data_IF_557149642995
#
_entry.id   IF_557149642995
#
_cell.length_a   1.000
_cell.length_b   1.000
_cell.length_c   1.000
_cell.angle_alpha   90.00
_cell.angle_beta   90.00
_cell.angle_gamma   90.00
#
_symmetry.space_group_name_H-M   'P 1'
#
loop_
_entity.id
_entity.type
_entity.pdbx_description
1 polymer ?
#
# COMPACT_ATOMS: atom_id res chain seq x y z
N UNK A 1 -2.36 6.72 -68.89
CA UNK A 1 -0.68 6.57 -69.54
C UNK A 1 -0.24 5.47 -68.23
N UNK A 2 -0.42 3.98 -67.82
CA UNK A 2 -0.65 3.28 -66.95
C UNK A 2 -0.07 2.06 -67.75
N UNK A 3 0.90 1.67 -66.65
CA UNK A 3 1.68 0.41 -67.27
C UNK A 3 2.32 0.61 -65.77
N UNK A 4 2.37 -0.95 -64.90
CA UNK A 4 2.41 -2.47 -65.33
C UNK A 4 2.72 -3.11 -64.12
N UNK A 5 1.63 -4.21 -63.86
CA UNK A 5 2.30 -5.58 -63.92
C UNK A 5 3.09 -6.13 -62.28
N UNK A 6 2.26 -7.27 -61.37
CA UNK A 6 2.72 -8.54 -61.45
C UNK A 6 2.04 -9.22 -60.54
N UNK A 7 1.33 -9.96 -61.78
CA UNK A 7 0.76 -11.21 -61.00
C UNK A 7 1.40 -13.12 -61.16
N UNK A 8 1.55 -13.23 -60.39
CA UNK A 8 1.23 -14.93 -60.59
C UNK A 8 1.57 -15.73 -59.19
N UNK A 9 0.53 -16.53 -58.70
CA UNK A 9 0.21 -17.31 -58.44
C UNK A 9 0.77 -18.78 -58.03
N UNK A 10 0.28 -19.60 -57.09
CA UNK A 10 0.70 -20.48 -56.55
C UNK A 10 -0.49 -20.95 -56.13
N UNK A 11 -0.49 -22.67 -57.12
CA UNK A 11 -2.13 -23.32 -56.33
C UNK A 11 -1.83 -24.65 -56.01
N UNK A 12 -3.04 -25.16 -55.23
CA UNK A 12 -3.08 -26.57 -55.21
C UNK A 12 -2.35 -27.51 -53.69
N UNK A 13 -2.45 -28.08 -53.47
CA UNK A 13 -3.55 -28.87 -52.51
C UNK A 13 -3.21 -30.30 -52.02
N UNK A 14 -3.68 -30.45 -50.66
CA UNK A 14 -3.71 -31.61 -50.39
C UNK A 14 -4.42 -31.88 -48.54
N UNK A 15 -5.25 -32.57 -48.53
CA UNK A 15 -6.24 -33.31 -47.90
C UNK A 15 -5.18 -34.10 -46.61
N UNK A 16 -5.59 -34.02 -45.32
CA UNK A 16 -6.89 -34.52 -44.85
C UNK A 16 -6.98 -35.22 -43.53
N UNK A 17 -7.48 -34.59 -42.30
CA UNK A 17 -8.16 -35.19 -41.28
C UNK A 17 -7.13 -35.41 -39.87
N UNK A 18 -7.26 -35.04 -38.65
CA UNK A 18 -8.72 -35.88 -37.69
C UNK A 18 -8.90 -35.08 -36.81
N UNK A 19 -10.17 -34.96 -35.66
CA UNK A 19 -10.75 -34.58 -35.08
C UNK A 19 -10.42 -34.66 -33.70
N UNK A 20 -10.60 -33.38 -32.95
CA UNK A 20 -10.24 -33.28 -31.33
C UNK A 20 -10.64 -32.08 -31.08
N UNK A 21 -11.83 -32.40 -30.52
CA UNK A 21 -12.90 -31.45 -29.63
C UNK A 21 -12.19 -31.13 -28.52
N UNK A 22 -12.17 -29.34 -28.53
CA UNK A 22 -12.56 -28.95 -27.35
C UNK A 22 -13.13 -27.67 -27.45
N UNK A 23 -14.44 -27.08 -27.02
CA UNK A 23 -14.62 -25.96 -27.19
C UNK A 23 -14.16 -25.21 -25.94
N UNK A 24 -13.39 -23.98 -25.82
CA UNK A 24 -13.39 -23.30 -24.97
C UNK A 24 -13.95 -22.12 -25.03
N UNK A 25 -14.50 -22.54 -23.77
CA UNK A 25 -15.67 -21.35 -23.25
C UNK A 25 -14.77 -19.59 -23.62
N UNK A 26 -16.14 -18.98 -23.59
CA UNK A 26 -15.77 -17.21 -23.94
C UNK A 26 -15.84 -16.58 -22.76
N UNK A 27 -15.35 -17.12 -21.62
CA UNK A 27 -16.12 -16.25 -19.90
C UNK A 27 -14.74 -16.81 -19.47
N UNK A 28 -13.63 -15.86 -20.03
CA UNK A 28 -12.01 -15.70 -18.91
C UNK A 28 -11.26 -14.53 -19.70
N UNK A 29 -12.14 -12.68 -19.25
CA UNK A 29 -11.33 -11.75 -19.79
C UNK A 29 -11.74 -10.97 -18.66
N UNK A 30 -11.77 -11.05 -17.69
CA UNK A 30 -11.62 -10.52 -16.13
C UNK A 30 -10.22 -9.83 -15.94
N UNK A 31 -10.04 -8.55 -16.24
CA UNK A 31 -8.95 -7.16 -15.76
C UNK A 31 -8.24 -7.63 -14.87
N UNK A 32 -6.98 -7.83 -15.06
CA UNK A 32 -5.66 -8.54 -14.70
C UNK A 32 -5.14 -7.12 -14.90
N UNK A 33 -5.23 -6.47 -16.35
CA UNK A 33 -4.94 -4.72 -16.65
C UNK A 33 -4.81 -3.77 -15.78
N UNK A 34 -6.03 -4.12 -14.74
CA UNK A 34 -6.42 -3.19 -13.57
C UNK A 34 -5.55 -3.23 -12.41
N UNK A 35 -4.96 -4.18 -12.24
CA UNK A 35 -4.81 -3.83 -10.67
C UNK A 35 -3.29 -4.25 -10.95
N UNK A 36 -2.73 -4.49 -12.16
CA UNK A 36 -0.86 -3.73 -12.70
C UNK A 36 -0.91 -2.68 -12.41
N UNK A 37 -1.76 -1.85 -12.92
CA UNK A 37 -1.62 -0.04 -13.28
C UNK A 37 -1.96 0.57 -12.07
N UNK A 38 -2.72 -0.16 -10.66
CA UNK A 38 -3.04 0.49 -9.33
C UNK A 38 -1.60 -0.30 -8.60
N UNK A 39 -1.14 -1.10 -9.00
CA UNK A 39 0.40 -2.01 -8.15
C UNK A 39 1.61 -1.10 -8.70
N UNK A 40 1.65 -0.65 -10.08
CA UNK A 40 2.66 0.21 -10.66
C UNK A 40 2.64 1.93 -9.95
N UNK A 41 1.50 2.13 -10.33
CA UNK A 41 1.30 3.52 -9.45
C UNK A 41 1.73 4.00 -7.96
N UNK A 42 0.78 2.96 -7.27
CA UNK A 42 1.49 2.85 -5.69
C UNK A 42 3.10 2.60 -5.51
N UNK A 43 3.52 1.74 -6.04
CA UNK A 43 5.16 1.53 -5.95
C UNK A 43 6.25 3.01 -6.68
N UNK A 44 5.06 3.73 -7.49
CA UNK A 44 5.67 4.70 -8.62
C UNK A 44 5.53 6.00 -6.58
N UNK A 45 4.20 6.28 -6.18
CA UNK A 45 3.93 7.39 -5.20
C UNK A 45 4.07 7.24 -4.00
N UNK A 46 4.98 6.00 -3.15
CA UNK A 46 5.19 5.30 -1.72
C UNK A 46 3.88 4.65 -1.55
N UNK A 47 3.95 3.66 -0.78
CA UNK A 47 3.49 3.11 -0.19
C UNK A 47 1.32 2.60 -0.95
N UNK A 48 1.15 1.07 -1.02
CA UNK A 48 -0.53 0.94 -1.33
C UNK A 48 -1.34 0.80 0.00
N UNK A 49 -0.74 0.51 1.36
CA UNK A 49 -1.18 0.08 2.25
C UNK A 49 -0.77 0.36 3.44
N UNK A 50 -2.03 1.11 4.68
CA UNK A 50 -1.61 1.39 5.54
C UNK A 50 -0.40 0.42 6.49
N UNK A 51 -0.26 1.32 7.61
CA UNK A 51 0.55 1.04 8.73
C UNK A 51 0.28 -0.22 9.38
N UNK A 52 0.58 -1.53 9.63
CA UNK A 52 0.15 -2.66 10.52
C UNK A 52 -0.33 -2.02 12.10
N UNK A 53 -1.42 -2.00 12.98
CA UNK A 53 -1.32 -1.20 13.99
C UNK A 53 -1.13 -2.87 15.22
N UNK A 54 -0.22 -2.47 15.91
CA UNK A 54 0.53 -3.07 17.32
C UNK A 54 0.44 -2.15 18.26
N UNK A 55 1.22 -2.88 19.58
CA UNK A 55 1.57 -1.77 20.79
C UNK A 55 2.95 -2.06 20.67
N UNK A 56 3.80 -1.35 19.67
CA UNK A 56 5.02 -1.23 19.86
C UNK A 56 5.89 -1.56 20.35
N UNK A 57 5.65 -0.77 21.36
CA UNK A 57 6.29 -0.57 23.01
C UNK A 57 5.83 -1.53 24.24
N UNK A 58 5.50 -2.47 23.53
CA UNK A 58 4.58 -3.61 24.49
C UNK A 58 3.17 -3.44 24.79
N UNK A 59 2.14 -4.33 24.78
CA UNK A 59 1.17 -4.11 25.31
C UNK A 59 1.05 -3.87 27.04
N UNK A 60 1.47 -4.02 27.49
CA UNK A 60 1.99 -4.11 29.32
C UNK A 60 2.55 -2.33 29.14
N UNK A 61 2.69 -1.97 29.30
CA UNK A 61 3.63 -0.57 28.54
C UNK A 61 2.04 0.18 28.44
N UNK A 62 1.75 -0.16 27.26
CA UNK A 62 0.42 1.11 27.43
C UNK A 62 -0.91 0.79 28.08
N UNK A 63 -1.18 -0.55 28.73
CA UNK A 63 -1.81 -0.67 29.65
C UNK A 63 -1.17 0.29 30.79
N UNK A 64 -0.06 0.09 31.17
CA UNK A 64 0.55 1.09 32.42
C UNK A 64 0.28 2.30 32.11
N UNK A 65 0.21 2.46 30.91
CA UNK A 65 0.08 4.42 30.43
C UNK A 65 -0.99 4.62 30.66
N UNK A 66 -1.76 4.08 30.27
CA UNK A 66 -3.43 4.23 30.28
C UNK A 66 -4.01 4.28 31.22
N UNK A 67 -3.98 2.98 32.70
CA UNK A 67 -3.94 3.14 34.15
C UNK A 67 -3.51 4.05 34.43
N UNK A 68 -2.43 4.62 34.13
CA UNK A 68 -1.69 5.73 34.80
C UNK A 68 -2.14 6.85 34.96
N UNK A 69 -2.67 7.61 33.72
CA UNK A 69 -3.60 8.55 33.59
C UNK A 69 -4.37 8.53 31.88
N UNK A 70 -5.68 8.23 32.50
CA UNK A 70 -6.35 7.62 31.42
C UNK A 70 -6.61 8.77 29.96
N UNK A 71 -6.56 9.70 30.84
CA UNK A 71 -7.30 11.30 30.22
C UNK A 71 -6.30 11.55 29.09
N UNK A 72 -5.18 11.80 29.87
CA UNK A 72 -3.73 12.00 28.77
C UNK A 72 -3.68 10.99 27.66
N UNK A 73 -3.46 9.70 28.33
CA UNK A 73 -3.66 8.26 27.04
C UNK A 73 -4.42 8.75 26.15
N UNK A 74 -5.66 8.91 26.15
CA UNK A 74 -6.72 8.83 25.06
C UNK A 74 -6.61 10.12 24.63
N UNK A 75 -5.90 11.49 24.98
CA UNK A 75 -5.33 12.41 24.17
C UNK A 75 -4.43 11.71 23.17
N UNK A 76 -3.71 11.48 23.71
CA UNK A 76 -2.56 10.93 22.52
C UNK A 76 -2.92 10.16 21.69
N UNK A 77 -3.58 8.91 22.32
CA UNK A 77 -4.65 8.59 20.97
C UNK A 77 -4.85 9.14 20.00
N UNK A 78 -5.86 10.12 20.33
CA UNK A 78 -6.76 10.96 19.26
C UNK A 78 -5.46 12.05 18.21
N UNK A 79 -4.15 12.56 19.00
CA UNK A 79 -3.50 13.91 18.61
C UNK A 79 -2.46 13.06 17.97
N UNK A 80 -1.51 12.46 18.57
CA UNK A 80 -0.16 11.65 18.46
C UNK A 80 -0.41 10.86 17.37
N UNK A 81 0.28 10.99 16.15
CA UNK A 81 0.13 10.13 14.91
C UNK A 81 0.99 8.82 15.61
N UNK A 82 2.52 9.41 16.39
CA UNK A 82 3.45 8.31 16.44
C UNK A 82 2.41 7.09 17.56
N UNK A 83 2.16 7.43 18.69
CA UNK A 83 1.63 7.03 19.48
C UNK A 83 0.18 6.00 19.67
N UNK A 84 -0.58 6.99 18.61
CA UNK A 84 -1.71 6.53 18.07
C UNK A 84 -1.95 5.24 17.47
N UNK A 85 -1.05 5.54 16.24
CA UNK A 85 -1.01 4.40 15.16
C UNK A 85 0.38 3.13 15.15
N UNK A 86 0.79 3.89 16.08
CA UNK A 86 2.26 2.58 16.01
C UNK A 86 2.53 1.98 17.37
N UNK A 87 2.88 3.20 18.70
CA UNK A 87 3.27 2.96 19.99
C UNK A 87 2.44 1.95 20.23
N UNK A 88 1.13 2.48 20.83
CA UNK A 88 0.13 1.70 21.35
C UNK A 88 -1.42 1.82 20.96
N UNK A 89 -1.29 1.22 19.33
CA UNK A 89 -2.28 1.51 18.54
C UNK A 89 -3.56 0.35 18.51
N UNK A 90 -3.14 -1.06 19.04
CA UNK A 90 -4.15 -1.94 19.55
C UNK A 90 -4.25 -1.55 20.78
N UNK A 91 -3.51 -0.68 22.33
CA UNK A 91 -4.45 -0.62 23.32
C UNK A 91 -5.57 0.74 22.98
N UNK A 92 -5.46 2.14 22.22
CA UNK A 92 -5.98 2.69 21.43
C UNK A 92 -7.10 2.15 20.70
N UNK A 93 -7.18 1.22 20.57
CA UNK A 93 -8.39 -0.04 19.65
C UNK A 93 -7.78 -0.22 18.46
N UNK A 94 -7.76 -1.31 18.03
CA UNK A 94 -7.46 -1.71 16.73
C UNK A 94 -8.59 -1.44 15.74
N UNK A 95 -9.85 -1.66 15.88
CA UNK A 95 -11.13 -1.07 15.19
C UNK A 95 -11.03 0.03 14.39
N UNK A 96 -10.62 0.90 15.44
CA UNK A 96 -10.60 2.64 15.48
C UNK A 96 -9.30 3.23 14.69
N UNK A 97 -8.47 2.24 14.62
CA UNK A 97 -6.95 2.88 14.14
C UNK A 97 -7.68 3.84 12.43
N UNK A 98 -8.23 3.30 11.75
CA UNK A 98 -8.58 3.89 10.54
C UNK A 98 -9.28 5.06 10.66
N UNK A 99 -9.96 5.42 11.77
CA UNK A 99 -10.57 6.44 12.11
C UNK A 99 -9.73 7.35 12.61
N UNK A 100 -9.02 6.98 13.56
CA UNK A 100 -7.84 7.85 14.04
C UNK A 100 -7.28 8.06 12.80
N UNK A 101 -6.56 7.44 11.93
CA UNK A 101 -5.53 7.77 10.93
C UNK A 101 -6.32 9.01 10.11
N UNK A 102 -7.79 9.26 9.69
CA UNK A 102 -8.45 9.58 8.98
C UNK A 102 -8.38 11.25 9.38
N UNK A 103 -8.44 11.54 10.85
CA UNK A 103 -8.24 12.30 11.66
C UNK A 103 -7.21 13.05 11.88
N UNK A 104 -6.02 12.21 12.19
CA UNK A 104 -4.65 12.63 12.41
C UNK A 104 -4.24 13.63 10.95
N UNK A 105 -4.75 12.74 9.83
CA UNK A 105 -4.54 13.20 8.47
C UNK A 105 -5.38 14.07 7.74
N UNK A 106 -6.21 14.30 8.39
CA UNK A 106 -7.27 15.19 7.69
C UNK A 106 -7.14 16.28 6.62
N UNK A 107 -5.64 17.05 7.03
CA UNK A 107 -4.89 18.02 6.52
C UNK A 107 -4.47 17.59 5.66
N UNK A 108 -4.01 16.30 5.00
CA UNK A 108 -3.09 16.01 4.40
C UNK A 108 -1.68 16.19 4.51
N UNK A 109 -0.64 16.38 3.49
CA UNK A 109 0.56 17.10 3.82
C UNK A 109 0.49 18.42 4.98
N UNK A 110 -0.49 18.87 4.82
CA UNK A 110 -0.21 19.83 6.01
C UNK A 110 -0.52 20.01 7.45
N UNK A 111 -0.77 18.27 7.93
CA UNK A 111 -1.15 18.24 8.66
C UNK A 111 0.02 18.36 9.54
N UNK A 112 0.52 18.87 10.79
CA UNK A 112 1.04 18.63 11.76
C UNK A 112 1.72 17.48 12.06
N UNK A 113 1.34 15.97 11.47
CA UNK A 113 2.26 14.79 11.78
C UNK A 113 2.71 14.35 10.33
N UNK A 114 2.65 15.39 9.49
CA UNK A 114 3.23 14.99 8.50
C UNK A 114 4.43 15.24 8.06
N UNK A 115 5.63 15.18 9.04
CA UNK A 115 6.91 14.86 8.25
C UNK A 115 7.88 13.94 8.51
N UNK A 116 9.31 14.00 7.73
CA UNK A 116 9.90 12.87 7.68
C UNK A 116 11.06 13.03 9.27
N UNK A 117 10.69 11.92 9.58
CA UNK A 117 11.55 12.00 10.89
C UNK A 117 13.28 12.12 10.95
N UNK A 118 13.96 11.87 9.77
CA UNK A 118 15.43 12.34 9.26
C UNK A 118 14.99 12.89 8.19
N UNK A 119 16.57 13.08 7.87
CA UNK A 119 16.82 14.52 6.47
C UNK A 119 16.11 13.74 5.28
N UNK A 120 15.86 14.71 4.60
CA UNK A 120 15.26 14.65 3.03
C UNK A 120 16.18 13.93 2.26
N UNK A 121 17.46 13.90 2.03
CA UNK A 121 18.27 12.75 2.04
C UNK A 121 18.45 11.34 1.99
N UNK A 122 18.57 11.61 3.24
CA UNK A 122 18.30 9.96 3.56
C UNK A 122 16.87 9.39 3.45
N UNK A 123 15.86 9.75 3.49
CA UNK A 123 14.61 9.55 2.97
C UNK A 123 14.54 9.27 1.52
N UNK A 124 14.79 10.04 0.35
CA UNK A 124 15.21 9.71 -0.41
C UNK A 124 15.78 8.56 -1.10
N UNK A 125 17.16 7.94 -0.47
CA UNK A 125 17.64 7.42 -0.68
C UNK A 125 16.65 5.69 0.05
N UNK A 126 15.80 6.01 1.16
CA UNK A 126 15.42 5.04 1.77
C UNK A 126 14.06 4.86 0.77
N UNK A 127 13.22 5.70 0.19
CA UNK A 127 12.09 5.25 -0.87
C UNK A 127 13.04 4.63 -2.20
N UNK A 128 14.00 5.03 -2.46
CA UNK A 128 14.60 4.23 -3.64
C UNK A 128 15.15 2.93 -3.33
N UNK A 129 15.20 2.31 -1.91
CA UNK A 129 16.07 1.38 -1.56
C UNK A 129 17.61 1.43 -1.57
N UNK A 130 17.94 2.43 -1.82
CA UNK A 130 19.50 2.81 -1.66
C UNK A 130 19.90 2.86 -0.75
N UNK A 131 20.88 1.98 0.12
CA UNK A 131 21.74 2.23 1.04
C UNK A 131 23.69 2.07 0.56
N UNK A 132 24.41 2.87 1.68
CA UNK A 132 25.79 3.17 1.34
C UNK A 132 26.37 1.85 1.15
N UNK A 133 25.90 0.77 1.65
CA UNK A 133 26.34 -0.44 1.45
C UNK A 133 26.13 -1.54 0.78
N UNK A 134 24.64 -1.01 -0.25
CA UNK A 134 23.57 -1.53 -0.95
C UNK A 134 22.50 -1.37 -1.23
N UNK A 135 22.05 -2.70 -1.53
CA UNK A 135 20.55 -2.43 -1.41
C UNK A 135 19.81 -2.27 -0.14
N UNK A 136 18.76 -1.66 0.27
CA UNK A 136 18.46 -1.74 1.62
C UNK A 136 16.88 -2.74 1.35
N UNK A 137 17.01 -3.45 2.40
CA UNK A 137 15.38 -4.38 2.81
C UNK A 137 14.59 -3.66 3.26
N UNK A 138 14.55 -1.81 3.48
CA UNK A 138 13.57 -1.62 4.07
C UNK A 138 13.41 -0.87 3.36
N UNK A 139 11.74 -0.34 2.94
CA UNK A 139 11.24 1.12 1.90
C UNK A 139 9.83 1.45 2.39
N UNK A 140 9.62 2.20 1.48
CA UNK A 140 7.83 2.76 1.49
C UNK A 140 7.00 1.53 0.78
N UNK A 141 7.66 0.43 0.48
CA UNK A 141 6.92 -0.65 -0.19
C UNK A 141 5.45 -1.52 0.41
N UNK A 142 5.77 -0.93 1.80
CA UNK A 142 4.11 -2.07 2.54
C UNK A 142 4.87 -2.82 3.27
N UNK A 143 5.80 -3.52 3.09
CA UNK A 143 6.36 -4.80 3.61
C UNK A 143 7.13 -4.01 5.26
N UNK A 144 7.95 -3.25 5.36
CA UNK A 144 8.32 -2.58 6.84
C UNK A 144 7.00 -1.24 6.76
N UNK A 145 5.71 -0.65 6.76
CA UNK A 145 4.91 0.24 7.01
C UNK A 145 5.27 0.93 7.98
N UNK A 146 4.87 0.34 9.15
CA UNK A 146 5.47 0.59 10.63
C UNK A 146 6.93 1.44 10.38
N UNK A 147 7.67 0.96 9.92
CA UNK A 147 9.11 1.59 10.16
C UNK A 147 9.05 2.57 9.11
N UNK A 148 8.43 2.63 7.91
CA UNK A 148 8.59 3.96 7.23
C UNK A 148 7.60 4.54 7.81
N UNK A 149 6.43 4.66 8.12
CA UNK A 149 6.01 5.32 8.86
C UNK A 149 6.39 6.38 9.56
N UNK A 150 7.47 6.13 10.35
CA UNK A 150 8.10 6.44 11.93
C UNK A 150 9.25 7.08 11.29
N UNK A 151 9.74 7.04 10.47
CA UNK A 151 11.17 7.33 9.73
C UNK A 151 10.97 8.29 8.74
N UNK A 152 10.12 8.20 7.47
CA UNK A 152 10.03 8.88 5.90
C UNK A 152 8.42 8.78 6.02
N UNK A 153 7.72 9.41 7.13
CA UNK A 153 6.29 9.67 6.88
C UNK A 153 5.87 10.22 5.97
N UNK A 154 6.56 11.73 5.71
CA UNK A 154 6.06 12.18 4.17
C UNK A 154 6.48 11.83 2.82
N UNK A 155 7.60 11.20 3.08
CA UNK A 155 8.84 11.18 1.46
C UNK A 155 7.64 9.85 1.05
N UNK A 156 7.48 8.96 1.81
CA UNK A 156 6.93 7.56 1.71
C UNK A 156 4.71 7.57 1.55
N UNK A 157 4.25 8.90 1.68
CA UNK A 157 3.50 9.12 0.92
C UNK A 157 2.32 8.76 2.53
N UNK A 158 2.44 8.88 3.53
CA UNK A 158 1.20 8.49 4.73
C UNK A 158 0.85 9.00 5.04
N UNK A 159 1.12 10.70 4.48
CA UNK A 159 0.44 11.87 5.14
C UNK A 159 -1.22 11.99 4.43
N UNK A 160 -1.34 11.04 3.37
CA UNK A 160 -2.98 10.63 2.47
C UNK A 160 -4.01 10.54 3.84
N UNK A 161 -4.90 11.29 3.60
CA UNK A 161 -6.43 10.55 4.90
C UNK A 161 -6.85 9.01 4.19
N UNK A 162 -7.04 9.21 2.71
CA UNK A 162 -7.67 7.88 2.56
C UNK A 162 -6.76 6.67 2.48
N UNK A 163 -5.41 6.53 2.93
CA UNK A 163 -4.87 5.65 2.71
C UNK A 163 -5.54 4.22 3.19
N UNK A 164 -6.63 4.22 4.03
CA UNK A 164 -7.25 3.03 4.30
C UNK A 164 -8.98 3.23 3.29
N UNK A 165 -8.82 3.71 2.52
CA UNK A 165 -9.54 4.00 1.48
C UNK A 165 -9.29 3.95 0.01
N UNK A 166 -9.57 3.25 -1.03
CA UNK A 166 -9.21 2.91 -2.06
C UNK A 166 -10.71 2.67 -3.13
N UNK A 167 -10.44 3.35 -4.82
CA UNK A 167 -11.34 3.08 -5.43
C UNK A 167 -11.98 1.60 -5.57
N UNK A 168 -10.91 0.44 -4.70
CA UNK A 168 -11.02 -1.06 -5.23
C UNK A 168 -12.01 -1.35 -3.27
N UNK A 169 -12.06 -0.40 -2.65
CA UNK A 169 -12.41 -1.05 -0.97
C UNK A 169 -11.74 -0.29 0.07
N UNK A 170 -11.55 -1.04 1.04
CA UNK A 170 -11.27 -0.19 2.30
C UNK A 170 -10.22 -1.58 2.69
N UNK A 171 -9.20 -1.28 3.59
CA UNK A 171 -8.16 -1.62 4.09
C UNK A 171 -8.70 -2.00 5.79
N UNK A 172 -8.94 -3.18 6.03
CA UNK A 172 -9.17 -3.38 7.36
C UNK A 172 -7.82 -3.00 8.38
N UNK A 173 -7.77 -2.60 9.53
CA UNK A 173 -7.36 -1.96 10.70
C UNK A 173 -6.44 -3.64 11.11
N UNK A 174 -4.93 -3.76 10.67
CA UNK A 174 -4.50 -5.53 10.98
C UNK A 174 -3.00 -5.03 11.29
N UNK A 175 -3.37 -6.48 12.93
CA UNK A 175 -2.22 -6.31 13.35
C UNK A 175 -0.91 -6.98 12.93
N UNK A 176 -0.13 -6.01 13.81
CA UNK A 176 1.59 -6.35 13.09
C UNK A 176 1.87 -7.98 12.35
N UNK A 177 2.69 -8.36 11.57
CA UNK A 177 2.67 -9.57 11.59
C UNK A 177 1.93 -10.75 10.65
N UNK A 178 0.44 -9.59 9.67
CA UNK A 178 -0.21 -10.00 9.58
C UNK A 178 -0.11 -9.00 7.88
N UNK A 179 -0.51 -9.59 6.69
CA UNK A 179 -0.29 -8.87 5.59
C UNK A 179 -1.75 -7.70 5.61
N UNK A 180 -1.77 -6.43 5.02
CA UNK A 180 -3.21 -5.51 4.95
C UNK A 180 -4.06 -6.61 4.06
N UNK A 181 -5.14 -6.68 4.28
CA UNK A 181 -6.40 -7.20 4.33
C UNK A 181 -7.34 -6.14 3.27
N UNK A 182 -7.70 -5.65 1.99
CA UNK A 182 -8.04 -5.06 1.55
C UNK A 182 -9.58 -6.15 1.46
N UNK A 183 -10.71 -5.10 1.70
CA UNK A 183 -11.84 -5.74 2.13
C UNK A 183 -12.95 -4.99 0.54
N UNK A 184 -12.88 -5.72 -0.49
CA UNK A 184 -13.75 -4.70 -1.65
C UNK A 184 -15.11 -4.32 -1.63
N UNK A 185 -15.40 -3.18 -1.80
CA UNK A 185 -17.14 -2.95 -1.74
C UNK A 185 -17.63 -4.14 -2.30
#
# INVERSE_FOLDING_TARGET
MERDHYKQCFSLSYLEHIAGTTAANPWMMFNDTKIEKTSELSRALGTPAPPCCSDAISSIACRRLQSANPTKFLQRCKGDADFSLIQCCNTCGLESAADRYEVIFQQGDQSKHCFDRHSSDFCARFLKREDVWGKSQWSCDGQFASLAFRICRKTCNYCRPDIYRNPLGRYSPTPCGKPAELIPF
#
